data_IF_565340818571
#
_entry.id   IF_565340818571
#
_cell.length_a   1.000
_cell.length_b   1.000
_cell.length_c   1.000
_cell.angle_alpha   90.00
_cell.angle_beta   90.00
_cell.angle_gamma   90.00
#
_symmetry.space_group_name_H-M   'P 1'
#
loop_
_entity.id
_entity.type
_entity.pdbx_description
1 polymer ?
#
# COMPACT_ATOMS: atom_id res chain seq x y z
N UNK A 1 4.58 3.52 2.74
CA UNK A 1 5.41 3.31 2.63
C UNK A 1 6.32 3.75 2.31
N UNK A 2 7.31 4.23 3.43
CA UNK A 2 9.09 4.82 2.70
C UNK A 2 9.50 3.86 1.92
N UNK A 3 10.87 4.01 1.03
CA UNK A 3 11.27 3.05 0.47
C UNK A 3 12.47 2.27 0.90
N UNK A 4 12.94 3.24 2.49
CA UNK A 4 13.91 2.56 3.31
C UNK A 4 13.18 1.62 4.11
N UNK A 5 12.04 1.49 4.08
CA UNK A 5 11.39 0.59 4.73
C UNK A 5 10.85 -1.18 4.39
N UNK A 6 11.28 -1.30 3.47
CA UNK A 6 11.01 -2.35 2.45
C UNK A 6 11.61 -3.61 3.19
N UNK A 7 12.89 -3.26 3.63
CA UNK A 7 13.37 -4.29 4.77
C UNK A 7 12.80 -5.07 5.85
N UNK A 8 11.99 -4.17 6.68
CA UNK A 8 10.34 -4.55 7.50
C UNK A 8 9.42 -5.55 6.62
N UNK A 9 9.63 -5.16 5.36
CA UNK A 9 8.13 -5.76 4.56
C UNK A 9 9.31 -6.92 4.44
N UNK A 10 9.60 -7.38 3.80
CA UNK A 10 10.59 -8.61 3.24
C UNK A 10 10.90 -9.10 5.03
N UNK A 11 11.21 -8.96 5.91
CA UNK A 11 11.07 -9.41 7.04
C UNK A 11 9.72 -10.28 7.70
N UNK A 12 8.42 -9.40 7.83
CA UNK A 12 7.34 -9.54 7.64
C UNK A 12 6.56 -10.64 7.23
N UNK A 13 6.83 -10.25 6.12
CA UNK A 13 5.96 -11.09 4.85
C UNK A 13 6.93 -11.72 3.59
N UNK A 14 8.37 -11.93 3.89
CA UNK A 14 9.17 -12.42 2.52
C UNK A 14 8.92 -11.68 1.56
N UNK A 15 8.29 -10.52 1.33
CA UNK A 15 8.81 -9.94 -0.06
C UNK A 15 9.24 -8.20 -0.07
N UNK A 16 9.65 -8.75 -1.56
CA UNK A 16 10.26 -6.93 -1.42
C UNK A 16 9.95 -6.62 -2.80
N UNK A 17 10.79 -5.50 -3.19
CA UNK A 17 11.31 -5.08 -4.74
C UNK A 17 12.57 -5.63 -5.21
N UNK A 18 12.16 -6.51 -6.68
CA UNK A 18 13.68 -6.37 -6.93
C UNK A 18 14.66 -5.11 -6.91
N UNK A 19 15.84 -5.04 -7.18
CA UNK A 19 17.17 -4.12 -7.27
C UNK A 19 16.60 -2.93 -8.28
N UNK A 20 16.63 -3.20 -9.61
CA UNK A 20 15.75 -2.97 -10.46
C UNK A 20 14.58 -1.86 -10.13
N UNK A 21 13.30 -2.84 -9.84
CA UNK A 21 12.12 -1.92 -9.30
C UNK A 21 12.19 -1.12 -8.63
N UNK A 22 12.94 -1.25 -7.54
CA UNK A 22 13.49 -0.38 -6.55
C UNK A 22 14.12 1.03 -7.26
N UNK A 23 15.73 0.46 -7.68
CA UNK A 23 15.65 1.83 -8.12
C UNK A 23 15.04 2.61 -9.15
N UNK A 24 14.07 2.09 -10.27
CA UNK A 24 12.83 2.79 -10.71
C UNK A 24 12.33 3.43 -10.37
N UNK A 25 11.52 2.87 -8.70
CA UNK A 25 10.64 3.54 -8.37
C UNK A 25 11.54 4.79 -7.79
N UNK A 26 12.72 4.66 -6.70
CA UNK A 26 13.44 5.75 -6.41
C UNK A 26 13.17 6.84 -7.40
N UNK A 27 13.82 6.72 -8.75
CA UNK A 27 13.59 7.51 -9.75
C UNK A 27 12.56 8.40 -10.20
N UNK A 28 11.60 7.42 -9.98
CA UNK A 28 10.28 8.10 -10.48
C UNK A 28 10.15 8.59 -9.36
N UNK A 29 9.70 8.16 -8.32
CA UNK A 29 9.56 9.20 -7.02
C UNK A 29 10.30 10.94 -6.79
N UNK A 30 11.43 10.56 -7.56
CA UNK A 30 12.45 11.63 -7.07
C UNK A 30 11.93 12.67 -8.56
N UNK A 31 11.72 12.58 -9.90
CA UNK A 31 11.52 13.17 -10.31
C UNK A 31 9.80 13.90 -10.26
N UNK A 32 9.02 13.28 -9.32
CA UNK A 32 7.69 13.87 -9.34
C UNK A 32 7.74 14.86 -7.90
N UNK A 33 8.56 14.60 -6.94
CA UNK A 33 8.84 14.80 -6.37
C UNK A 33 9.21 16.93 -6.51
N UNK A 34 10.41 16.92 -8.01
CA UNK A 34 10.78 17.62 -8.71
C UNK A 34 9.65 18.22 -9.12
N UNK A 35 9.04 18.18 -9.41
CA UNK A 35 8.38 18.53 -10.61
C UNK A 35 6.78 19.08 -10.34
N UNK A 36 6.39 18.63 -9.05
CA UNK A 36 4.86 18.62 -9.07
C UNK A 36 5.16 19.11 -6.88
N UNK A 37 4.01 19.61 -6.85
CA UNK A 37 4.04 20.00 -5.58
C UNK A 37 2.94 19.16 -4.47
N UNK A 38 3.78 18.50 -3.76
CA UNK A 38 3.08 16.90 -3.17
C UNK A 38 3.25 17.58 -1.91
N UNK A 39 2.21 16.94 -0.88
CA UNK A 39 2.63 17.23 0.77
C UNK A 39 3.55 16.04 1.35
N UNK A 40 3.18 15.15 0.57
CA UNK A 40 4.12 13.18 0.67
C UNK A 40 4.05 12.01 -0.76
N UNK A 41 5.04 11.90 -1.07
CA UNK A 41 5.05 10.82 -1.81
C UNK A 41 5.73 9.91 -1.39
N UNK A 42 4.76 8.30 -1.47
CA UNK A 42 4.72 7.54 -0.88
C UNK A 42 4.92 6.52 -1.56
N UNK A 43 5.33 4.74 -1.76
CA UNK A 43 5.00 3.55 -2.18
C UNK A 43 3.70 2.73 -1.57
N UNK A 44 3.17 2.37 -2.57
CA UNK A 44 1.60 2.01 -1.99
C UNK A 44 1.59 0.52 -1.75
N UNK A 45 2.43 -0.30 -2.95
CA UNK A 45 2.57 -1.39 -3.09
C UNK A 45 2.73 -1.80 -4.40
N UNK A 46 2.70 -3.49 -4.88
CA UNK A 46 2.63 -4.40 -5.97
C UNK A 46 1.53 -4.80 -6.07
N UNK A 47 1.02 -4.35 -7.36
CA UNK A 47 -0.09 -5.52 -8.10
C UNK A 47 0.34 -6.39 -8.93
N UNK A 48 0.39 -7.73 -8.25
CA UNK A 48 1.00 -8.74 -9.41
C UNK A 48 0.10 -8.81 -10.77
N UNK A 49 0.44 -8.95 -11.99
CA UNK A 49 -0.54 -9.06 -13.28
C UNK A 49 0.12 -10.17 -13.81
N UNK A 50 -0.85 -10.36 -14.99
CA UNK A 50 -0.61 -11.52 -15.64
C UNK A 50 0.61 -11.50 -16.14
N UNK A 51 0.94 -10.56 -16.90
CA UNK A 51 2.15 -10.22 -17.82
C UNK A 51 3.31 -9.62 -17.41
N UNK A 52 3.03 -8.72 -16.51
CA UNK A 52 3.83 -7.61 -15.45
C UNK A 52 2.93 -7.50 -14.57
N UNK A 53 3.94 -6.77 -13.37
CA UNK A 53 3.33 -6.20 -12.24
C UNK A 53 3.37 -5.00 -12.31
N UNK A 54 2.14 -4.17 -11.04
CA UNK A 54 2.20 -2.95 -11.43
C UNK A 54 2.78 -2.73 -10.02
N UNK A 55 3.96 -1.57 -10.18
CA UNK A 55 4.47 -1.05 -8.98
C UNK A 55 3.42 0.42 -8.82
N UNK A 56 3.30 0.59 -7.48
CA UNK A 56 2.23 1.71 -7.62
C UNK A 56 2.90 2.53 -6.62
N UNK A 57 2.99 3.72 -6.36
CA UNK A 57 3.50 5.31 -5.44
C UNK A 57 1.60 6.13 -5.24
N UNK A 58 1.75 6.57 -4.39
CA UNK A 58 0.81 7.69 -4.20
C UNK A 58 1.36 8.71 -3.35
N UNK A 59 1.00 9.81 -4.48
CA UNK A 59 0.75 11.43 -3.41
C UNK A 59 0.11 11.61 -2.99
N UNK A 60 -0.05 12.38 -1.90
CA UNK A 60 -1.21 13.40 -1.09
C UNK A 60 -0.49 14.62 -1.26
N UNK A 61 -1.85 15.45 -2.12
CA UNK A 61 -1.51 16.52 -2.77
C UNK A 61 -2.75 18.00 -1.84
N UNK A 62 -2.00 18.66 -1.96
CA UNK A 62 -2.57 20.26 -1.29
C UNK A 62 -3.72 20.07 -1.90
N UNK A 63 -5.34 20.56 -1.23
CA UNK A 63 -6.08 21.13 -1.90
C UNK A 63 -7.33 22.09 -0.49
N UNK A 64 -7.85 22.58 -1.10
CA UNK A 64 -9.05 23.61 -0.39
C UNK A 64 -9.66 22.97 1.06
N UNK A 65 -10.16 22.11 0.43
CA UNK A 65 -11.37 21.17 1.21
C UNK A 65 -10.59 19.89 2.27
N UNK A 66 -10.17 19.10 1.39
CA UNK A 66 -9.16 18.20 2.12
C UNK A 66 -7.87 17.22 1.21
N UNK A 67 -6.94 16.81 1.86
CA UNK A 67 -6.07 16.18 0.94
C UNK A 67 -6.59 15.45 -0.03
N UNK A 68 -5.73 15.21 -1.09
CA UNK A 68 -5.99 14.82 -2.46
C UNK A 68 -5.25 13.70 -2.62
N UNK A 69 -5.55 12.34 -2.66
CA UNK A 69 -4.63 11.50 -3.28
C UNK A 69 -4.42 11.08 -4.82
N UNK A 70 -3.40 11.25 -5.50
CA UNK A 70 -3.47 10.99 -7.02
C UNK A 70 -1.79 9.42 -6.36
N UNK A 71 -2.55 8.77 -7.63
CA UNK A 71 -1.46 7.58 -7.81
C UNK A 71 -0.75 7.26 -9.04
N UNK A 72 0.54 7.08 -8.97
CA UNK A 72 1.50 6.85 -10.08
C UNK A 72 1.92 5.65 -10.23
N UNK A 73 1.43 4.78 -11.25
CA UNK A 73 1.56 3.33 -11.69
C UNK A 73 2.69 3.57 -12.83
N UNK A 74 4.07 2.51 -12.59
CA UNK A 74 4.99 2.59 -13.91
C UNK A 74 4.17 1.15 -15.01
N UNK A 75 3.17 1.54 -16.00
CA UNK A 75 3.17 0.77 -17.24
C UNK A 75 4.74 0.71 -18.39
N UNK A 76 4.97 -0.38 -18.52
CA UNK A 76 5.88 -0.27 -19.76
C UNK A 76 5.15 0.29 -21.23
N UNK A 77 3.80 0.52 -21.03
CA UNK A 77 2.71 0.79 -21.80
C UNK A 77 2.06 2.25 -21.70
N UNK A 78 2.24 3.37 -22.20
CA UNK A 78 1.23 4.91 -22.12
C UNK A 78 0.09 4.14 -21.92
N UNK A 79 -0.49 3.58 -22.99
CA UNK A 79 -2.11 3.28 -23.13
C UNK A 79 -2.89 2.65 -21.71
N UNK A 80 -2.26 2.16 -20.98
CA UNK A 80 -2.75 1.76 -19.85
C UNK A 80 -2.79 2.54 -18.47
N UNK A 81 -2.64 3.52 -19.10
CA UNK A 81 -2.60 4.54 -17.65
C UNK A 81 -3.82 5.15 -17.89
N UNK A 82 -4.85 5.19 -18.44
CA UNK A 82 -5.64 5.89 -18.53
C UNK A 82 -7.24 5.13 -17.78
N UNK A 83 -6.99 4.28 -17.55
CA UNK A 83 -8.28 3.21 -16.61
C UNK A 83 -8.35 3.40 -15.48
N UNK A 84 -7.74 3.92 -15.31
CA UNK A 84 -7.68 4.72 -13.22
C UNK A 84 -8.41 6.14 -12.93
N UNK A 85 -8.28 7.07 -13.65
CA UNK A 85 -8.66 8.48 -13.56
C UNK A 85 -10.24 8.25 -13.21
N UNK A 86 -10.30 7.40 -13.42
CA UNK A 86 -12.20 7.35 -13.37
C UNK A 86 -13.25 6.85 -12.28
N UNK A 87 -12.39 5.96 -11.35
CA UNK A 87 -12.48 5.04 -10.25
C UNK A 87 -13.07 6.27 -9.24
N UNK A 88 -14.16 6.46 -9.24
CA UNK A 88 -14.83 7.12 -7.84
C UNK A 88 -14.84 5.95 -7.08
N UNK A 89 -14.09 5.98 -6.33
CA UNK A 89 -13.93 4.71 -5.12
C UNK A 89 -13.32 5.88 -3.87
N UNK A 90 -14.29 6.94 -3.54
CA UNK A 90 -14.06 7.50 -2.70
C UNK A 90 -15.87 7.07 -1.94
N UNK A 91 -15.43 6.05 -0.98
CA UNK A 91 -16.64 5.66 0.19
C UNK A 91 -16.95 6.29 0.69
N UNK A 92 -17.76 7.64 1.04
CA UNK A 92 -18.51 8.65 1.50
C UNK A 92 -18.35 8.33 3.01
N UNK A 93 -18.24 9.06 3.86
CA UNK A 93 -18.06 8.99 5.17
C UNK A 93 -18.99 8.57 5.93
N UNK A 94 -19.90 6.92 6.03
CA UNK A 94 -20.38 7.03 7.28
C UNK A 94 -19.85 6.59 8.48
N UNK A 95 -18.61 6.22 8.04
CA UNK A 95 -18.10 5.20 9.17
C UNK A 95 -16.51 5.75 9.76
N UNK A 96 -16.00 7.10 9.37
CA UNK A 96 -14.89 8.00 9.98
C UNK A 96 -14.18 7.77 11.16
N UNK A 97 -13.47 6.71 11.63
CA UNK A 97 -12.92 6.32 12.43
C UNK A 97 -13.21 5.10 13.51
N UNK A 98 -14.11 4.29 12.72
CA UNK A 98 -14.48 3.18 13.26
C UNK A 98 -13.39 2.04 13.85
N UNK A 99 -13.23 1.42 14.91
CA UNK A 99 -11.95 1.05 15.06
C UNK A 99 -12.40 -0.49 14.56
N UNK A 100 -11.27 -1.01 13.76
CA UNK A 100 -10.81 -2.37 12.99
C UNK A 100 -11.54 -3.54 14.27
N UNK A 101 -11.47 -3.39 15.25
CA UNK A 101 -12.43 -4.36 16.32
C UNK A 101 -13.82 -4.83 15.58
N UNK A 102 -14.63 -3.45 15.15
CA UNK A 102 -16.08 -3.59 14.82
C UNK A 102 -15.77 -4.14 13.25
N UNK A 103 -14.52 -4.68 12.50
CA UNK A 103 -14.84 -5.48 11.10
C UNK A 103 -15.02 -7.07 11.66
N UNK A 104 -15.39 -7.34 10.83
CA UNK A 104 -15.66 -9.09 10.50
C UNK A 104 -14.75 -9.95 11.05
N UNK A 105 -14.81 -10.93 12.27
CA UNK A 105 -14.21 -11.70 12.84
C UNK A 105 -13.01 -12.13 12.13
N UNK A 106 -11.72 -12.56 12.03
CA UNK A 106 -10.89 -13.15 11.08
C UNK A 106 -10.80 -12.45 9.97
N UNK A 107 -10.82 -11.13 9.83
CA UNK A 107 -10.55 -10.23 8.57
C UNK A 107 -9.23 -9.21 9.23
N UNK A 108 -8.90 -9.68 10.43
CA UNK A 108 -7.44 -8.94 10.54
C UNK A 108 -6.65 -10.18 11.50
N UNK A 109 -5.00 -10.32 11.52
CA UNK A 109 -4.22 -11.07 12.32
C UNK A 109 -3.75 -9.89 12.66
N UNK A 110 -3.29 -9.83 13.88
CA UNK A 110 -2.06 -9.49 14.55
C UNK A 110 -1.21 -10.40 14.94
N UNK A 111 0.15 -9.74 14.38
CA UNK A 111 1.45 -10.76 14.70
C UNK A 111 2.68 -10.02 14.93
N UNK A 112 3.66 -10.64 15.25
CA UNK A 112 4.93 -10.25 15.33
C UNK A 112 6.41 -10.66 14.17
N UNK A 113 7.09 -9.38 13.60
CA UNK A 113 7.90 -10.37 12.97
C UNK A 113 9.06 -11.27 13.67
N UNK A 114 9.88 -11.94 12.86
CA UNK A 114 10.61 -12.95 13.40
C UNK A 114 11.85 -12.28 14.24
N UNK A 115 11.84 -10.99 14.74
CA UNK A 115 13.18 -10.34 15.90
C UNK A 115 12.03 -9.74 16.60
N UNK A 116 10.74 -9.72 16.55
CA UNK A 116 9.72 -9.20 17.86
C UNK A 116 9.90 -7.55 18.14
N UNK A 117 10.57 -7.09 17.14
CA UNK A 117 10.64 -5.46 16.87
C UNK A 117 9.88 -4.94 16.58
N UNK A 118 8.97 -5.37 15.48
CA UNK A 118 7.58 -4.81 15.11
C UNK A 118 6.39 -5.75 15.29
N UNK A 119 5.63 -5.22 15.36
CA UNK A 119 3.80 -5.74 15.65
C UNK A 119 3.24 -5.44 14.04
N UNK A 120 2.55 -6.26 13.14
CA UNK A 120 2.09 -6.17 12.04
C UNK A 120 0.92 -6.66 12.42
N UNK A 121 0.39 -6.12 11.29
CA UNK A 121 -1.57 -6.59 11.16
C UNK A 121 -1.80 -6.65 9.82
N UNK A 122 -2.33 -8.11 9.53
CA UNK A 122 -3.04 -8.55 7.91
C UNK A 122 -4.19 -8.33 7.80
N UNK A 123 -4.20 -8.17 6.65
CA UNK A 123 -5.89 -7.79 6.22
C UNK A 123 -5.84 -9.47 5.65
N UNK A 124 -7.22 -10.04 5.94
CA UNK A 124 -7.24 -11.60 5.41
C UNK A 124 -8.67 -11.34 4.11
N UNK A 125 -9.15 -10.15 4.06
CA UNK A 125 -10.53 -9.62 3.02
C UNK A 125 -9.46 -9.04 2.11
N UNK A 126 -8.27 -8.70 1.92
CA UNK A 126 -7.53 -8.06 0.62
C UNK A 126 -5.75 -8.34 1.23
N UNK A 127 -5.78 -10.43 1.22
CA UNK A 127 -4.59 -10.75 0.96
C UNK A 127 -3.35 -9.98 0.26
N UNK A 128 -2.71 -9.39 1.17
CA UNK A 128 -1.14 -9.18 0.33
C UNK A 128 -1.22 -7.58 0.89
N UNK A 129 -2.60 -6.79 1.70
CA UNK A 129 -2.08 -5.32 2.81
C UNK A 129 -1.72 -6.44 4.13
N UNK A 130 -0.82 -5.13 4.52
CA UNK A 130 0.37 -5.41 5.87
C UNK A 130 0.51 -4.19 6.16
N UNK A 131 0.09 -3.61 7.16
CA UNK A 131 0.76 -2.35 8.08
C UNK A 131 1.34 -3.22 9.35
N UNK A 132 2.20 -2.60 9.22
CA UNK A 132 3.54 -2.50 10.34
C UNK A 132 3.67 -1.56 11.58
N UNK A 133 4.24 -1.46 12.45
CA UNK A 133 4.66 -0.56 13.58
C UNK A 133 5.73 -1.37 14.75
N UNK A 134 6.60 -0.48 14.56
CA UNK A 134 7.70 -0.82 15.88
C UNK A 134 7.70 0.23 17.38
N UNK A 135 7.28 -0.43 18.11
CA UNK A 135 6.26 -0.10 19.33
C UNK A 135 7.45 1.12 20.06
N UNK A 136 7.13 1.90 20.63
CA UNK A 136 7.55 3.04 21.02
C UNK A 136 8.80 3.62 20.06
N UNK A 137 8.22 4.11 18.84
CA UNK A 137 8.86 4.47 17.89
C UNK A 137 8.10 5.31 17.14
N UNK A 138 8.49 6.52 15.98
CA UNK A 138 7.45 6.63 14.73
C UNK A 138 7.73 5.94 13.94
N UNK A 139 8.41 4.66 13.69
CA UNK A 139 8.69 4.07 12.65
C UNK A 139 6.86 2.67 12.35
N UNK A 140 6.46 3.28 10.99
CA UNK A 140 5.49 2.51 11.52
C UNK A 140 5.19 2.73 9.80
N UNK A 141 4.07 1.62 8.80
CA UNK A 141 4.10 1.74 7.65
C UNK A 141 2.88 0.88 6.94
N UNK A 142 2.44 0.92 5.77
CA UNK A 142 1.48 -0.17 5.21
C UNK A 142 1.68 0.19 3.61
N UNK A 143 1.64 -1.39 3.17
CA UNK A 143 1.84 -1.65 1.87
C UNK A 143 1.16 -2.82 1.66
N UNK A 144 0.40 -3.04 0.12
CA UNK A 144 0.19 -4.01 -0.71
C UNK A 144 1.52 -4.88 -1.37
N UNK A 145 1.02 -5.92 -1.42
CA UNK A 145 1.75 -6.92 -2.03
C UNK A 145 0.59 -7.85 -2.57
N UNK A 146 0.11 -7.82 -3.94
CA UNK A 146 -0.81 -9.44 -4.13
C UNK A 146 -1.54 -9.09 -5.19
N UNK A 147 -2.91 -9.41 -5.69
CA UNK A 147 -3.24 -9.33 -7.32
C UNK A 147 -4.28 -8.68 -7.26
N UNK A 148 -4.36 -7.86 -6.22
CA UNK A 148 -5.91 -6.96 -5.96
C UNK A 148 -6.76 -6.96 -5.35
N UNK A 149 -7.12 -8.88 -5.42
CA UNK A 149 -8.03 -9.71 -5.57
C UNK A 149 -9.09 -9.41 -3.95
N UNK A 150 -10.22 -9.77 -3.59
CA UNK A 150 -11.14 -9.57 -2.36
C UNK A 150 -11.27 -10.83 -2.08
N UNK A 151 -10.69 -11.25 -0.91
CA UNK A 151 -10.90 -12.81 -0.42
C UNK A 151 -12.74 -12.80 -0.31
N UNK A 152 -13.66 -13.49 -1.33
CA UNK A 152 -15.32 -13.80 -0.82
C UNK A 152 -15.20 -14.96 0.36
N UNK A 153 -14.07 -16.05 0.37
CA UNK A 153 -14.51 -17.05 0.95
C UNK A 153 -14.05 -17.22 2.45
N UNK A 154 -13.86 -16.15 3.32
CA UNK A 154 -13.43 -15.78 4.09
C UNK A 154 -14.15 -16.49 5.16
N UNK A 155 -15.07 -16.46 5.27
CA UNK A 155 -16.11 -16.70 6.35
C UNK A 155 -15.81 -18.50 6.24
N UNK A 156 -15.44 -19.34 5.34
CA UNK A 156 -15.39 -20.41 4.99
C UNK A 156 -13.58 -20.48 5.65
N UNK A 157 -12.89 -19.94 6.03
CA UNK A 157 -11.23 -20.39 6.03
C UNK A 157 -11.05 -19.80 7.84
N UNK A 158 -12.01 -19.37 8.81
CA UNK A 158 -12.30 -18.90 9.59
C UNK A 158 -12.51 -20.23 11.25
#
# INVERSE_FOLDING_TARGET
MELEQLDVVSRCIGQTLTPQERSNMELGMLKRNATESLLSLRFWGRISGENQDYLIAVAVLPSKDYPKKKFYFCPDLPERAQIIENAEGLVRAGDFFDPLIQDLDGAWVISKDNTGSFAMLRNYVYPGALCFHRPESAQYGSVYFGDGRKNPDIAFMI
#
